data_IF_225390973594
#
_entry.id   IF_225390973594
#
_cell.length_a   1.000
_cell.length_b   1.000
_cell.length_c   1.000
_cell.angle_alpha   90.00
_cell.angle_beta   90.00
_cell.angle_gamma   90.00
#
_symmetry.space_group_name_H-M   'P 1'
#
loop_
_entity.id
_entity.type
_entity.pdbx_description
1 polymer ?
#
# COMPACT_ATOMS: atom_id res chain seq x y z
N UNK A 1 6.47 12.99 8.35
CA UNK A 1 5.84 14.07 7.27
C UNK A 1 4.78 12.78 6.33
N UNK A 2 3.58 13.03 6.75
CA UNK A 2 2.61 12.82 5.63
C UNK A 2 3.11 12.72 4.40
N UNK A 3 3.40 13.43 3.34
CA UNK A 3 3.84 13.92 2.43
C UNK A 3 4.76 12.62 2.06
N UNK A 4 5.73 12.58 3.10
CA UNK A 4 6.57 11.23 2.55
C UNK A 4 5.87 9.61 3.18
N UNK A 5 5.40 9.55 4.03
CA UNK A 5 4.71 8.23 4.16
C UNK A 5 4.30 7.90 3.02
N UNK A 6 3.06 8.77 2.08
CA UNK A 6 2.58 8.74 0.60
C UNK A 6 3.30 7.98 -0.28
N UNK A 7 4.59 9.12 -0.22
CA UNK A 7 5.24 8.59 -1.50
C UNK A 7 5.95 7.60 -1.25
N UNK A 8 6.64 6.85 -0.24
CA UNK A 8 7.12 5.92 0.33
C UNK A 8 5.90 4.86 0.17
N UNK A 9 5.03 5.48 0.03
CA UNK A 9 3.95 3.96 -0.69
C UNK A 9 3.91 3.78 -1.70
N UNK A 10 4.10 4.82 -2.07
CA UNK A 10 3.59 4.98 -3.83
C UNK A 10 5.05 4.06 -4.43
N UNK A 11 6.13 4.35 -3.80
CA UNK A 11 7.36 3.50 -4.46
C UNK A 11 7.06 2.07 -4.10
N UNK A 12 6.91 1.75 -3.13
CA UNK A 12 7.00 0.47 -2.61
C UNK A 12 5.70 -0.18 -4.15
N UNK A 13 4.85 0.15 -3.74
CA UNK A 13 3.78 0.09 -4.92
C UNK A 13 4.36 -0.19 -6.16
N UNK A 14 4.87 0.80 -6.66
CA UNK A 14 5.52 0.76 -7.86
C UNK A 14 6.55 -0.62 -8.04
N UNK A 15 7.48 -0.39 -6.81
CA UNK A 15 8.18 -1.86 -7.53
C UNK A 15 7.45 -3.21 -7.07
N UNK A 16 6.69 -3.22 -6.18
CA UNK A 16 5.61 -4.37 -5.90
C UNK A 16 5.03 -4.72 -7.31
N UNK A 17 4.57 -3.74 -7.69
CA UNK A 17 3.39 -3.73 -9.30
C UNK A 17 4.63 -4.45 -10.44
N UNK A 18 5.54 -4.12 -10.47
CA UNK A 18 6.35 -4.37 -11.64
C UNK A 18 7.00 -5.84 -11.59
N UNK A 19 7.59 -6.06 -10.34
CA UNK A 19 8.16 -7.40 -9.83
C UNK A 19 6.76 -8.42 -9.82
N UNK A 20 5.69 -8.02 -9.70
CA UNK A 20 4.47 -9.09 -9.48
C UNK A 20 4.16 -9.67 -10.88
N UNK A 21 3.52 -8.25 -11.38
CA UNK A 21 3.11 -8.37 -12.69
C UNK A 21 3.92 -8.60 -13.90
N UNK A 22 5.61 -8.80 -13.79
CA UNK A 22 6.54 -8.10 -14.75
C UNK A 22 6.30 -7.12 -15.49
N UNK A 23 5.73 -5.98 -15.18
CA UNK A 23 5.30 -4.46 -16.29
C UNK A 23 6.75 -4.16 -15.92
N UNK A 24 6.95 -3.39 -17.22
CA UNK A 24 7.82 -2.50 -17.37
C UNK A 24 7.58 -0.76 -16.52
N UNK A 25 6.08 -0.73 -16.60
CA UNK A 25 5.79 0.60 -15.73
C UNK A 25 4.44 -0.04 -14.74
N UNK A 26 4.71 1.10 -14.22
CA UNK A 26 3.33 1.12 -13.09
C UNK A 26 2.14 2.05 -13.24
N UNK A 27 0.65 1.61 -12.79
CA UNK A 27 -0.10 2.90 -13.24
C UNK A 27 0.04 3.86 -11.60
N UNK A 28 -0.26 4.72 -12.65
CA UNK A 28 -0.52 6.30 -11.87
C UNK A 28 -1.71 6.18 -11.02
N UNK A 29 -1.63 6.41 -9.71
CA UNK A 29 -2.77 6.28 -8.45
C UNK A 29 -2.97 7.65 -7.93
N UNK A 30 -4.32 7.14 -7.84
CA UNK A 30 -4.64 8.56 -7.27
C UNK A 30 -5.96 8.17 -5.80
N UNK A 31 -6.60 8.92 -4.61
CA UNK A 31 -6.98 8.68 -3.85
C UNK A 31 -8.03 7.60 -4.35
N UNK A 32 -8.92 7.82 -5.36
CA UNK A 32 -10.20 7.10 -5.57
C UNK A 32 -9.84 5.45 -6.47
N UNK A 33 -8.12 5.31 -6.78
CA UNK A 33 -7.54 4.44 -7.49
C UNK A 33 -8.07 3.08 -6.47
N UNK A 34 -9.14 2.26 -6.97
CA UNK A 34 -9.50 0.58 -6.40
C UNK A 34 -8.47 0.21 -6.86
N UNK A 35 -7.68 -0.92 -5.45
CA UNK A 35 -6.56 -1.61 -5.44
C UNK A 35 -6.41 -2.27 -6.30
N UNK A 36 -7.30 -3.60 -5.79
CA UNK A 36 -7.53 -4.56 -6.96
C UNK A 36 -8.12 -4.37 -7.86
N UNK A 37 -8.37 -2.70 -8.62
CA UNK A 37 -8.35 -2.71 -10.27
C UNK A 37 -7.48 -2.20 -10.95
N UNK A 38 -6.43 -1.95 -10.29
CA UNK A 38 -5.02 -1.26 -10.45
C UNK A 38 -4.35 -2.39 -11.57
N UNK A 39 -4.57 -3.65 -11.10
CA UNK A 39 -4.06 -4.36 -12.33
C UNK A 39 -3.31 -5.44 -11.29
N UNK A 40 -3.33 -5.19 -9.52
CA UNK A 40 -2.39 -5.77 -8.95
C UNK A 40 -3.80 -6.82 -8.40
N UNK A 41 -3.73 -8.08 -7.96
CA UNK A 41 -4.70 -9.12 -7.99
C UNK A 41 -4.24 -9.35 -5.93
N UNK A 42 -5.16 -9.98 -5.16
CA UNK A 42 -5.60 -10.21 -4.30
C UNK A 42 -3.78 -10.89 -3.47
N UNK A 43 -2.72 -11.61 -4.13
CA UNK A 43 -1.90 -12.03 -4.09
C UNK A 43 -1.20 -10.82 -3.88
N UNK A 44 -0.78 -10.30 -4.95
CA UNK A 44 0.07 -8.69 -5.02
C UNK A 44 0.00 -7.46 -4.01
N UNK A 45 -1.05 -7.77 -3.44
CA UNK A 45 -1.81 -7.07 -2.23
C UNK A 45 -0.75 -7.43 -1.43
N UNK A 46 -0.91 -8.48 -0.87
CA UNK A 46 -0.85 -9.30 0.25
C UNK A 46 1.08 -8.62 0.09
N UNK A 47 1.62 -9.12 -0.45
CA UNK A 47 2.30 -8.92 -0.85
C UNK A 47 3.22 -7.53 -0.82
N UNK A 48 2.36 -6.50 -1.04
CA UNK A 48 2.29 -5.22 -0.92
C UNK A 48 2.63 -4.47 0.36
N UNK A 49 1.84 -5.20 1.44
CA UNK A 49 1.42 -5.19 2.83
C UNK A 49 2.51 -5.61 3.59
N UNK A 50 3.69 -6.58 3.17
CA UNK A 50 4.77 -7.38 3.61
C UNK A 50 5.80 -6.24 3.34
N UNK A 51 6.01 -6.10 2.43
CA UNK A 51 6.99 -4.96 1.77
C UNK A 51 6.91 -3.40 2.18
N UNK A 52 5.77 -3.41 2.71
CA UNK A 52 5.10 -2.06 3.35
C UNK A 52 5.69 -2.32 5.11
N UNK A 53 5.84 -3.52 5.29
CA UNK A 53 6.09 -3.23 7.07
C UNK A 53 7.62 -3.20 6.89
N UNK A 54 8.43 -3.91 5.73
CA UNK A 54 10.15 -3.74 5.55
C UNK A 54 10.53 -2.44 5.61
N UNK A 55 9.15 -2.08 4.66
CA UNK A 55 10.28 -0.47 4.23
C UNK A 55 9.89 0.56 5.74
N UNK A 56 8.57 0.56 6.17
CA UNK A 56 8.59 1.43 6.95
C UNK A 56 8.45 0.56 8.33
N UNK A 57 8.20 -0.37 8.73
CA UNK A 57 9.08 -0.90 9.62
C UNK A 57 7.65 -0.97 10.71
N UNK A 58 6.68 -1.07 10.26
CA UNK A 58 5.40 -1.15 11.22
C UNK A 58 4.24 -1.85 10.25
N UNK A 59 3.30 -2.48 10.51
CA UNK A 59 2.10 -3.60 9.92
C UNK A 59 0.62 -2.80 10.54
N UNK A 60 0.16 -1.95 9.89
CA UNK A 60 -1.19 -1.25 10.98
C UNK A 60 -2.05 -2.22 10.74
N UNK A 61 -2.29 -3.73 10.00
CA UNK A 61 -3.40 -4.15 9.89
C UNK A 61 -3.33 -5.02 11.25
N UNK A 62 -2.31 -5.22 11.94
CA UNK A 62 -1.36 -6.35 13.25
C UNK A 62 -1.86 -5.30 14.57
N UNK A 63 -1.50 -3.71 13.91
CA UNK A 63 -1.30 -2.48 15.23
C UNK A 63 -3.08 -2.39 15.76
N UNK A 64 -4.11 -2.72 14.50
CA UNK A 64 -5.35 -2.20 14.57
C UNK A 64 -6.09 -3.16 14.89
N UNK A 65 -7.35 -2.90 16.33
CA UNK A 65 -7.83 -3.91 16.79
C UNK A 65 -9.17 -4.39 15.92
N UNK A 66 -8.89 -4.06 14.71
CA UNK A 66 -10.42 -4.21 14.11
C UNK A 66 -9.96 -4.64 12.71
N UNK A 67 -11.02 -5.50 12.36
CA UNK A 67 -10.21 -5.93 10.99
C UNK A 67 -10.66 -5.30 9.68
N UNK A 68 -10.07 -4.36 8.97
CA UNK A 68 -9.98 -3.67 7.68
C UNK A 68 -9.66 -3.73 6.52
N UNK A 69 -10.11 -3.60 5.58
CA UNK A 69 -9.59 -4.31 4.18
C UNK A 69 -9.58 -2.59 3.38
N UNK A 70 -8.44 -1.95 3.51
CA UNK A 70 -8.58 -0.30 2.06
C UNK A 70 -9.13 -0.94 0.90
N UNK A 71 -9.79 -0.40 0.54
CA UNK A 71 -10.34 -0.38 -0.74
C UNK A 71 -9.91 0.24 -2.04
N UNK A 72 -9.40 1.62 -1.58
CA UNK A 72 -9.24 2.43 -2.58
C UNK A 72 -7.36 2.47 -1.75
N UNK A 73 -7.13 3.57 -2.97
CA UNK A 73 -5.42 3.46 -2.54
C UNK A 73 -5.51 4.59 -1.36
N UNK A 74 -6.17 5.77 -1.77
CA UNK A 74 -6.38 6.95 -0.39
C UNK A 74 -6.83 6.14 1.12
N UNK A 75 -7.32 5.27 0.74
CA UNK A 75 -7.81 4.35 2.20
C UNK A 75 -6.54 3.52 3.06
N UNK A 76 -5.87 3.26 1.91
CA UNK A 76 -4.76 2.68 2.22
C UNK A 76 -3.61 3.25 2.87
N UNK A 77 -3.25 4.72 2.03
CA UNK A 77 -2.30 5.40 2.79
C UNK A 77 -2.96 6.15 4.23
N UNK A 78 -4.26 6.48 4.31
CA UNK A 78 -4.67 6.94 5.55
C UNK A 78 -4.94 5.95 6.79
N UNK A 79 -4.88 4.64 6.00
CA UNK A 79 -4.66 3.51 7.29
C UNK A 79 -3.33 3.48 7.38
N UNK A 80 -2.48 3.58 7.06
CA UNK A 80 -1.21 3.51 7.13
C UNK A 80 -0.99 5.05 8.17
N UNK A 81 -0.96 6.21 8.22
CA UNK A 81 -1.06 7.10 8.68
C UNK A 81 -1.70 7.23 9.63
N UNK A 82 -2.95 6.52 10.12
CA UNK A 82 -3.71 6.71 11.20
C UNK A 82 -3.11 6.22 12.14
N UNK A 83 -2.59 4.89 11.94
CA UNK A 83 -1.70 3.80 12.69
C UNK A 83 -0.49 3.57 13.00
N UNK A 84 0.07 4.82 12.58
CA UNK A 84 2.07 4.88 12.97
C UNK A 84 2.08 4.90 14.16
N UNK A 85 2.97 3.79 14.76
CA UNK A 85 3.59 3.53 15.96
C UNK A 85 3.82 4.82 16.67
N UNK A 86 4.16 4.94 18.02
CA UNK A 86 4.54 6.22 18.66
C UNK A 86 5.87 6.27 18.77
#
# INVERSE_FOLDING_TARGET
>A
MAADLKARIVKVFEDVFKEHTQATTAPSLNDDSVLLETGLDSLGLAILVIRLEEELGYDPFVLSSEAYYPQTFGDLVRFYEDNQPQ
#
